data_IF_027086762947
#
_entry.id   IF_027086762947
#
_cell.length_a   1.000
_cell.length_b   1.000
_cell.length_c   1.000
_cell.angle_alpha   90.00
_cell.angle_beta   90.00
_cell.angle_gamma   90.00
#
_symmetry.space_group_name_H-M   'P 1'
#
loop_
_entity.id
_entity.type
_entity.pdbx_description
1 polymer ?
#
# COMPACT_ATOMS: atom_id res chain seq x y z
N UNK A 1 26.00 -49.20 -1.40
CA UNK A 1 25.99 -48.06 -1.81
C UNK A 1 25.49 -46.95 -0.39
N UNK A 2 25.93 -46.11 -0.19
CA UNK A 2 25.99 -45.62 0.92
C UNK A 2 24.24 -44.62 1.22
N UNK A 3 23.73 -44.83 2.32
CA UNK A 3 22.23 -44.43 2.33
C UNK A 3 22.62 -42.49 1.90
N UNK A 4 22.37 -42.03 1.16
CA UNK A 4 22.54 -40.27 1.12
C UNK A 4 21.31 -39.97 2.43
N UNK A 5 21.46 -38.94 3.30
CA UNK A 5 20.82 -38.29 4.31
C UNK A 5 20.14 -37.38 3.40
N UNK A 6 18.73 -36.60 4.02
CA UNK A 6 17.98 -35.75 3.68
C UNK A 6 18.84 -33.94 3.99
N UNK A 7 19.08 -33.89 2.78
CA UNK A 7 19.32 -32.03 2.51
C UNK A 7 19.09 -30.92 3.62
N UNK A 8 17.65 -31.16 4.12
CA UNK A 8 16.64 -30.10 5.07
C UNK A 8 17.64 -29.80 6.37
N UNK A 9 17.07 -28.97 7.04
CA UNK A 9 17.25 -28.73 8.37
C UNK A 9 16.30 -29.24 9.08
N UNK A 10 16.33 -29.21 10.28
CA UNK A 10 14.98 -29.78 11.16
C UNK A 10 14.84 -28.43 11.90
N UNK A 11 13.53 -28.07 12.84
CA UNK A 11 12.76 -26.75 13.30
C UNK A 11 14.20 -26.20 14.47
N UNK A 12 15.14 -27.11 14.88
CA UNK A 12 15.66 -27.31 15.79
C UNK A 12 16.92 -26.33 15.04
N UNK A 13 17.51 -26.13 13.91
CA UNK A 13 18.49 -26.07 12.41
C UNK A 13 19.13 -27.02 12.72
N UNK A 14 19.61 -28.11 13.04
CA UNK A 14 20.22 -29.28 12.85
C UNK A 14 19.57 -30.21 11.33
N UNK A 15 20.55 -30.67 11.10
CA UNK A 15 20.93 -31.19 9.50
C UNK A 15 19.84 -33.02 10.16
N UNK A 16 18.65 -32.68 8.91
CA UNK A 16 17.52 -34.17 9.35
C UNK A 16 19.09 -35.42 8.54
N UNK A 17 18.69 -36.06 9.52
CA UNK A 17 19.25 -37.41 10.10
C UNK A 17 18.24 -38.40 9.23
N UNK A 18 17.60 -38.37 8.51
CA UNK A 18 16.23 -38.97 8.09
C UNK A 18 16.68 -39.87 6.49
N UNK A 19 17.01 -40.57 5.93
CA UNK A 19 16.94 -41.12 4.78
C UNK A 19 16.89 -40.05 3.38
N UNK A 20 17.43 -39.50 2.34
CA UNK A 20 16.97 -39.28 1.18
C UNK A 20 15.94 -39.94 0.74
N UNK A 21 15.20 -39.68 -0.18
CA UNK A 21 14.47 -40.21 -1.42
C UNK A 21 15.36 -39.60 -2.86
N UNK A 22 14.78 -39.65 -4.17
CA UNK A 22 15.43 -39.16 -5.13
C UNK A 22 15.55 -38.18 -5.63
N UNK A 23 14.88 -37.19 -4.66
CA UNK A 23 15.20 -36.05 -4.91
C UNK A 23 16.02 -35.24 -4.00
N UNK A 24 16.48 -35.64 -3.33
CA UNK A 24 17.50 -35.33 -1.92
C UNK A 24 16.77 -35.13 -0.65
N UNK A 25 15.39 -35.25 -0.67
CA UNK A 25 15.01 -34.90 0.46
C UNK A 25 14.16 -36.31 1.23
N UNK A 26 13.92 -36.00 2.70
CA UNK A 26 13.40 -37.29 3.05
C UNK A 26 11.71 -37.01 3.03
N UNK A 27 10.62 -38.10 3.47
CA UNK A 27 9.27 -38.49 3.24
C UNK A 27 8.54 -37.35 4.26
N UNK A 28 9.05 -36.72 5.22
CA UNK A 28 9.30 -35.53 6.21
C UNK A 28 9.19 -33.87 5.27
N UNK A 29 9.99 -34.17 4.44
CA UNK A 29 10.75 -32.64 4.04
C UNK A 29 10.62 -32.46 2.46
N UNK A 30 9.67 -32.95 1.75
CA UNK A 30 8.82 -33.18 0.71
C UNK A 30 9.75 -33.80 -0.32
N UNK A 31 10.07 -34.81 0.17
CA UNK A 31 11.31 -36.35 -0.78
C UNK A 31 9.92 -37.41 -1.44
N UNK A 32 8.35 -37.26 -1.36
CA UNK A 32 7.33 -37.55 -1.87
C UNK A 32 6.97 -36.22 -2.95
N UNK A 33 7.65 -35.18 -3.00
CA UNK A 33 7.10 -34.32 -3.69
C UNK A 33 7.42 -34.56 -5.67
N UNK A 34 6.15 -34.96 -6.23
CA UNK A 34 6.35 -34.98 -7.49
C UNK A 34 6.67 -33.79 -8.21
N UNK A 35 7.00 -32.47 -7.63
CA UNK A 35 6.63 -31.09 -8.17
C UNK A 35 4.84 -31.16 -8.83
N UNK A 36 4.86 -29.98 -9.65
CA UNK A 36 3.64 -29.58 -10.14
C UNK A 36 3.62 -31.00 -11.69
N UNK A 37 2.37 -31.20 -11.75
CA UNK A 37 1.81 -31.77 -12.83
C UNK A 37 2.46 -31.62 -14.28
N UNK A 38 2.55 -30.59 -14.49
CA UNK A 38 3.19 -29.70 -16.14
C UNK A 38 4.47 -28.39 -15.56
N UNK A 39 5.45 -29.80 -16.19
CA UNK A 39 6.55 -29.30 -15.50
C UNK A 39 7.17 -27.71 -16.42
N UNK A 40 6.57 -27.41 -17.48
CA UNK A 40 6.26 -26.04 -17.93
C UNK A 40 6.02 -24.73 -17.04
N UNK A 41 5.19 -25.42 -16.34
CA UNK A 41 4.50 -24.46 -15.04
C UNK A 41 5.42 -24.38 -13.80
N UNK A 42 6.68 -25.14 -14.08
CA UNK A 42 7.88 -24.43 -12.69
C UNK A 42 8.29 -23.39 -12.28
N UNK A 43 8.57 -22.82 -13.60
CA UNK A 43 9.09 -21.21 -13.88
C UNK A 43 8.17 -20.53 -13.88
N UNK A 44 8.18 -18.79 -12.77
CA UNK A 44 7.09 -18.14 -12.86
C UNK A 44 5.98 -18.78 -11.80
N UNK A 45 5.65 -19.31 -11.46
CA UNK A 45 4.58 -19.71 -11.22
C UNK A 45 4.37 -18.90 -9.55
N UNK A 46 3.18 -18.21 -9.23
CA UNK A 46 2.69 -17.46 -8.54
C UNK A 46 2.21 -18.40 -7.52
N UNK A 47 2.01 -19.57 -7.14
CA UNK A 47 0.76 -20.34 -6.49
C UNK A 47 1.37 -19.96 -4.96
N UNK A 48 2.47 -19.79 -4.48
CA UNK A 48 3.36 -19.68 -3.26
C UNK A 48 2.71 -18.13 -2.71
N UNK A 49 2.23 -17.17 -3.79
CA UNK A 49 2.33 -15.67 -3.34
C UNK A 49 0.93 -15.28 -3.27
N UNK A 50 1.13 -14.32 -1.80
CA UNK A 50 -0.25 -14.90 -0.79
C UNK A 50 -0.73 -12.91 -1.03
N UNK A 51 0.08 -11.98 -1.25
CA UNK A 51 -0.66 -10.63 -1.63
C UNK A 51 0.68 -9.61 -2.02
N UNK A 52 1.32 -10.12 -2.95
CA UNK A 52 2.37 -9.19 -3.83
C UNK A 52 3.25 -8.72 -3.06
N UNK A 53 3.06 -7.77 -1.58
CA UNK A 53 3.92 -7.03 -1.46
C UNK A 53 5.39 -6.76 -1.16
N UNK A 54 6.03 -8.44 -1.79
CA UNK A 54 7.22 -8.63 -1.74
C UNK A 54 7.69 -8.65 -2.99
N UNK A 55 7.05 -8.20 -3.88
CA UNK A 55 7.52 -8.18 -5.06
C UNK A 55 8.19 -7.21 -6.17
N UNK A 56 8.98 -7.46 -6.83
CA UNK A 56 9.87 -6.19 -7.12
C UNK A 56 9.42 -5.85 -8.38
N UNK A 57 9.06 -4.74 -8.69
CA UNK A 57 8.12 -4.15 -10.04
C UNK A 57 9.02 -3.45 -10.76
N UNK A 58 9.31 -3.63 -11.55
CA UNK A 58 10.65 -2.81 -12.66
C UNK A 58 9.77 -2.08 -13.86
N UNK A 59 10.00 -0.93 -14.57
CA UNK A 59 9.69 -0.08 -15.49
C UNK A 59 8.80 -0.61 -16.42
N UNK A 60 9.62 -1.57 -17.22
CA UNK A 60 9.83 -2.39 -18.01
C UNK A 60 8.80 -3.36 -18.16
N UNK A 61 8.69 -3.91 -16.91
CA UNK A 61 7.73 -5.38 -16.77
C UNK A 61 6.18 -4.53 -16.27
N UNK A 62 5.41 -3.27 -16.13
CA UNK A 62 4.23 -2.85 -16.44
C UNK A 62 3.78 -3.19 -17.23
N UNK A 63 2.25 -3.59 -17.21
CA UNK A 63 1.26 -3.61 -18.08
C UNK A 63 1.07 -2.13 -18.81
N UNK A 64 0.63 -2.16 -20.13
CA UNK A 64 0.27 -0.70 -20.96
C UNK A 64 -0.56 0.00 -19.65
N UNK A 65 -1.75 -0.51 -18.97
CA UNK A 65 -2.83 -0.19 -17.84
C UNK A 65 -2.22 0.65 -16.87
N UNK A 66 -1.07 -0.23 -16.20
CA UNK A 66 -0.29 0.20 -15.23
C UNK A 66 0.73 1.37 -15.75
N UNK A 67 1.25 1.31 -17.25
CA UNK A 67 2.25 2.38 -17.44
C UNK A 67 1.23 3.74 -17.02
N UNK A 68 0.03 3.88 -17.94
CA UNK A 68 -0.45 5.28 -18.27
C UNK A 68 -1.19 5.37 -16.18
N UNK A 69 -1.17 4.32 -15.84
CA UNK A 69 -1.67 4.60 -14.32
C UNK A 69 -0.36 5.29 -13.61
N UNK A 70 0.79 5.02 -13.59
CA UNK A 70 1.83 5.59 -13.29
C UNK A 70 2.25 6.95 -13.36
N UNK A 71 1.71 7.22 -15.00
CA UNK A 71 1.88 8.89 -15.32
C UNK A 71 0.80 9.75 -14.61
N UNK A 72 -0.45 9.10 -14.34
CA UNK A 72 -1.13 9.92 -13.93
C UNK A 72 -1.24 10.45 -12.32
N UNK A 73 -0.82 8.90 -11.39
CA UNK A 73 -0.04 9.03 -9.89
C UNK A 73 0.59 10.02 -9.69
N UNK A 74 0.07 11.61 -8.95
CA UNK A 74 0.33 12.76 -8.71
C UNK A 74 1.65 11.88 -7.54
N UNK A 75 2.89 12.28 -7.26
CA UNK A 75 4.15 12.03 -5.78
C UNK A 75 4.02 13.48 -5.21
N UNK A 76 3.79 14.09 -5.78
CA UNK A 76 2.93 15.44 -4.69
C UNK A 76 2.08 15.21 -3.47
N UNK A 77 2.81 15.51 -2.44
CA UNK A 77 1.71 14.69 -1.04
C UNK A 77 0.84 15.21 -0.64
N UNK A 78 0.84 16.93 -0.71
CA UNK A 78 -0.68 17.37 -0.79
C UNK A 78 -1.60 16.88 -1.47
N UNK A 79 -0.98 16.61 -2.88
CA UNK A 79 -2.39 15.97 -3.87
C UNK A 79 -2.48 15.04 -3.46
N UNK A 80 -1.53 13.73 -2.77
CA UNK A 80 -1.95 12.51 -2.67
C UNK A 80 -2.81 12.59 -0.88
N UNK A 81 -2.68 13.52 -0.27
CA UNK A 81 -3.62 13.38 0.93
C UNK A 81 -4.83 14.49 0.52
N UNK A 82 -5.01 14.89 -0.52
CA UNK A 82 -6.04 15.49 -1.03
C UNK A 82 -7.51 14.27 -1.66
N UNK A 83 -6.45 13.56 -2.47
CA UNK A 83 -7.13 12.37 -2.93
C UNK A 83 -7.64 11.53 -2.02
N UNK A 84 -6.82 10.86 -0.95
CA UNK A 84 -7.02 10.16 -0.04
C UNK A 84 -8.59 10.07 0.78
N UNK A 85 -8.40 11.98 1.20
CA UNK A 85 -9.55 12.41 2.09
C UNK A 85 -10.87 12.33 0.83
N UNK A 86 -10.55 12.84 -0.21
CA UNK A 86 -11.38 12.50 -1.38
C UNK A 86 -12.40 11.42 -0.75
N UNK A 87 -11.56 10.21 -1.60
CA UNK A 87 -11.76 9.17 -1.57
C UNK A 87 -12.76 8.56 -0.18
N UNK A 88 -12.40 9.22 1.11
CA UNK A 88 -12.82 8.63 2.06
C UNK A 88 -13.84 9.54 2.64
N UNK A 89 -14.36 10.49 1.81
CA UNK A 89 -15.72 10.72 2.22
C UNK A 89 -16.83 10.16 1.44
N UNK A 90 -16.55 9.69 0.06
CA UNK A 90 -17.18 8.86 -0.44
C UNK A 90 -16.84 7.79 -0.22
N UNK A 91 -16.19 6.89 0.39
CA UNK A 91 -16.26 5.93 1.29
C UNK A 91 -17.17 5.51 2.40
N UNK A 92 -17.02 6.99 3.01
CA UNK A 92 -17.89 7.04 4.33
C UNK A 92 -19.05 7.15 4.02
N UNK A 93 -19.67 8.05 3.03
CA UNK A 93 -21.15 7.98 2.38
C UNK A 93 -21.88 6.32 1.60
N UNK A 94 -20.82 5.77 1.11
CA UNK A 94 -21.02 4.41 0.73
C UNK A 94 -21.46 3.22 1.87
N UNK A 95 -20.52 3.38 2.96
CA UNK A 95 -21.17 2.65 4.37
C UNK A 95 -22.39 3.38 5.00
N UNK A 96 -22.43 4.56 5.07
CA UNK A 96 -24.06 5.08 5.38
C UNK A 96 -24.97 4.89 4.76
N UNK A 97 -25.25 4.71 3.42
CA UNK A 97 -26.20 4.02 2.72
C UNK A 97 -26.23 2.53 2.69
N UNK A 98 -25.50 1.64 2.73
CA UNK A 98 -25.37 0.33 3.18
C UNK A 98 -26.06 0.45 4.91
N UNK A 99 -25.82 1.48 5.53
CA UNK A 99 -26.81 1.46 6.59
C UNK A 99 -28.09 1.32 6.66
N UNK A 100 -28.43 2.77 6.22
CA UNK A 100 -29.84 2.96 5.30
C UNK A 100 -30.42 1.70 5.37
N UNK A 101 -29.98 1.10 3.76
CA UNK A 101 -30.75 -0.16 3.42
C UNK A 101 -30.32 -1.31 4.16
N UNK A 102 -29.70 -1.77 5.21
CA UNK A 102 -29.79 -2.66 6.29
C UNK A 102 -30.98 -2.15 7.02
N UNK A 103 -31.26 -1.28 7.78
CA UNK A 103 -32.38 -0.71 8.34
C UNK A 103 -33.83 -0.75 7.81
N UNK A 104 -33.79 -0.77 6.56
CA UNK A 104 -34.88 -0.72 5.82
C UNK A 104 -35.45 -1.78 5.39
N UNK A 105 -34.83 -3.04 6.31
CA UNK A 105 -35.23 -4.62 6.20
C UNK A 105 -36.33 -5.26 7.20
N UNK A 106 -37.65 -5.53 6.90
CA UNK A 106 -37.88 -6.52 7.88
C UNK A 106 -37.25 -6.79 9.23
N UNK A 107 -36.06 -7.10 8.74
CA UNK A 107 -35.45 -8.13 9.89
C UNK A 107 -34.22 -7.31 9.88
N UNK A 108 -33.86 -5.74 10.27
CA UNK A 108 -32.12 -6.04 10.29
C UNK A 108 -30.90 -6.36 11.09
N UNK A 109 -29.84 -6.69 10.36
CA UNK A 109 -28.99 -7.47 10.88
C UNK A 109 -28.10 -5.88 11.72
N UNK A 110 -28.52 -5.88 13.45
CA UNK A 110 -27.69 -5.22 13.74
C UNK A 110 -26.34 -5.54 13.85
N UNK A 111 -26.00 -6.81 13.63
CA UNK A 111 -24.20 -7.18 13.80
C UNK A 111 -23.71 -6.35 12.65
N UNK A 112 -24.32 -6.42 11.63
CA UNK A 112 -23.74 -5.79 10.11
C UNK A 112 -23.65 -4.48 10.29
N UNK A 113 -24.92 -3.60 11.11
CA UNK A 113 -24.65 -1.91 10.99
C UNK A 113 -23.22 -1.83 11.83
N UNK A 114 -23.80 -2.37 13.05
CA UNK A 114 -22.37 -2.02 13.85
C UNK A 114 -20.94 -2.05 13.33
N UNK A 115 -20.75 -3.04 12.62
CA UNK A 115 -19.85 -3.33 11.84
C UNK A 115 -19.02 -2.68 11.09
N UNK A 116 -20.17 -1.94 10.36
CA UNK A 116 -19.83 -0.71 9.21
C UNK A 116 -19.73 0.69 10.22
N UNK A 117 -20.76 1.23 11.33
CA UNK A 117 -20.19 2.04 12.15
C UNK A 117 -18.83 1.87 12.88
N UNK A 118 -18.53 0.80 13.21
CA UNK A 118 -16.91 1.00 13.48
C UNK A 118 -16.01 1.36 12.57
N UNK A 119 -16.33 0.57 11.41
CA UNK A 119 -15.54 0.85 10.00
C UNK A 119 -15.40 2.00 9.37
N UNK A 120 -16.17 3.20 9.66
CA UNK A 120 -16.63 4.97 9.67
C UNK A 120 -15.63 5.09 10.41
N UNK A 121 -16.00 5.06 11.69
CA UNK A 121 -15.19 5.36 13.01
C UNK A 121 -13.39 5.29 12.76
N UNK A 122 -12.86 4.17 12.13
CA UNK A 122 -11.69 4.13 11.56
C UNK A 122 -11.04 4.46 10.91
N UNK A 123 -12.03 4.98 9.33
CA UNK A 123 -12.16 5.84 8.07
C UNK A 123 -11.76 7.28 8.93
N UNK A 124 -12.95 7.72 9.42
CA UNK A 124 -13.03 9.11 10.44
C UNK A 124 -11.04 9.41 11.16
N UNK A 125 -10.86 7.99 11.52
CA UNK A 125 -9.76 8.41 12.55
C UNK A 125 -8.58 8.31 11.60
N UNK A 126 -8.30 7.71 10.08
CA UNK A 126 -7.80 7.94 9.31
C UNK A 126 -7.66 9.36 8.53
N UNK A 127 -8.83 9.54 8.45
CA UNK A 127 -9.33 11.13 7.74
C UNK A 127 -8.56 12.16 9.02
N UNK A 128 -8.69 11.78 10.33
CA UNK A 128 -7.92 13.42 11.07
C UNK A 128 -6.79 13.13 10.86
N UNK A 129 -5.64 11.70 10.61
CA UNK A 129 -4.92 11.69 10.50
C UNK A 129 -4.09 12.48 9.43
N UNK A 130 -4.89 11.94 8.27
CA UNK A 130 -4.48 13.00 7.05
C UNK A 130 -4.67 14.66 7.12
N UNK A 131 -5.50 14.95 7.76
CA UNK A 131 -5.88 16.21 8.22
C UNK A 131 -4.28 17.30 8.72
N UNK A 132 -4.45 16.15 9.36
CA UNK A 132 -3.05 16.71 10.60
C UNK A 132 -1.72 16.37 9.73
N UNK A 133 -1.17 15.34 8.95
CA UNK A 133 0.21 15.64 7.81
C UNK A 133 -0.50 16.50 6.76
N UNK A 134 -1.78 16.92 6.03
CA UNK A 134 -1.66 18.31 5.70
C UNK A 134 -1.44 19.55 5.79
N UNK A 135 -1.76 19.80 7.33
CA UNK A 135 -1.71 21.22 7.90
C UNK A 135 0.22 20.83 7.82
N UNK A 136 0.72 19.91 8.19
CA UNK A 136 2.33 20.24 8.56
C UNK A 136 2.76 19.84 6.74
N UNK A 137 2.66 19.60 6.08
CA UNK A 137 2.78 19.91 4.35
C UNK A 137 2.63 21.15 4.06
N UNK A 138 1.60 21.76 4.40
CA UNK A 138 1.18 23.09 3.93
C UNK A 138 1.80 24.02 4.74
N UNK A 139 2.58 23.86 5.99
CA UNK A 139 3.38 24.59 6.96
C UNK A 139 4.48 24.93 6.04
N UNK A 140 5.18 23.58 6.03
CA UNK A 140 6.22 23.21 5.34
C UNK A 140 6.71 24.54 3.89
N UNK A 141 5.38 24.15 2.60
CA UNK A 141 5.07 24.86 1.90
C UNK A 141 5.15 26.32 2.14
N UNK A 142 4.70 26.64 3.08
CA UNK A 142 4.46 28.17 3.31
C UNK A 142 5.64 28.91 3.65
N UNK A 143 7.10 27.86 4.21
CA UNK A 143 8.28 28.56 4.36
C UNK A 143 9.14 28.82 3.90
N UNK A 144 8.50 28.57 2.65
CA UNK A 144 9.22 28.75 1.01
C UNK A 144 9.59 30.15 0.53
N UNK A 145 8.60 30.99 1.16
CA UNK A 145 8.89 32.46 1.15
C UNK A 145 8.77 33.16 2.08
N UNK A 146 9.47 32.90 2.58
CA UNK A 146 10.41 34.17 3.51
C UNK A 146 9.79 35.83 3.54
N UNK A 147 9.45 35.82 2.36
CA UNK A 147 9.11 37.75 1.64
C UNK A 147 9.73 37.80 1.72
N UNK A 148 11.26 37.63 1.40
CA UNK A 148 12.11 38.62 0.86
C UNK A 148 11.90 39.39 -0.05
N UNK A 149 11.72 38.54 -1.34
CA UNK A 149 11.50 38.79 -2.44
C UNK A 149 10.59 39.59 -1.96
N UNK A 150 9.29 40.09 -2.02
CA UNK A 150 7.97 41.06 -1.53
C UNK A 150 8.54 42.03 -1.11
N UNK A 151 9.47 42.02 0.36
CA UNK A 151 10.45 43.06 0.81
C UNK A 151 10.89 43.70 0.13
N UNK A 152 11.77 43.12 -0.93
CA UNK A 152 12.31 43.20 -1.96
C UNK A 152 12.15 44.37 -2.70
N UNK A 153 10.52 43.87 -3.52
CA UNK A 153 10.09 44.52 -4.54
C UNK A 153 9.30 45.96 -3.57
N UNK A 154 9.25 45.70 -2.58
CA UNK A 154 8.21 46.78 -1.75
C UNK A 154 9.49 47.83 -1.41
N UNK A 155 10.70 47.57 -1.49
CA UNK A 155 12.21 48.54 -1.02
C UNK A 155 12.87 49.71 -2.01
N UNK A 156 12.29 48.23 -3.46
CA UNK A 156 12.92 48.67 -4.99
C UNK A 156 11.65 49.90 -4.87
N UNK A 157 10.80 49.86 -5.11
CA UNK A 157 9.24 50.54 -5.20
C UNK A 157 9.78 51.75 -4.61
N UNK A 158 9.61 51.56 -3.35
CA UNK A 158 10.02 53.04 -2.25
C UNK A 158 11.47 54.14 -3.05
N UNK A 159 12.45 52.91 -3.47
CA UNK A 159 14.03 53.72 -4.08
C UNK A 159 13.35 54.62 -5.18
N UNK A 160 11.96 53.94 -6.25
CA UNK A 160 11.97 54.16 -7.51
C UNK A 160 11.42 55.52 -7.05
N UNK A 161 10.23 55.67 -6.37
CA UNK A 161 9.41 57.45 -6.06
C UNK A 161 10.48 58.16 -5.44
N UNK A 162 11.28 57.91 -4.80
CA UNK A 162 12.65 58.37 -4.01
C UNK A 162 13.39 59.45 -4.89
N UNK A 163 13.34 59.00 -6.34
CA UNK A 163 14.57 59.38 -7.19
C UNK A 163 13.55 59.97 -8.50
N UNK A 164 12.13 59.25 -8.01
CA UNK A 164 11.47 60.37 -9.16
C UNK A 164 10.73 61.86 -9.00
N UNK A 165 11.61 62.57 -7.48
CA UNK A 165 11.36 63.94 -7.06
C UNK A 165 12.68 64.56 -7.39
#
# INVERSE_FOLDING_TARGET
MEKKLCGAKTRSGEPCQKAALHNGRCRLHGGKSTGPKDRSKLKGNKNALKHGLYETIWLDTLTDEERQLYARVSTDPTTQVENEFKLSDIRIRRMLQRIKQEEEKDKPNQAAIRAIEEAITKVQMNKATLIRENSRLVERNGTESDGALDQLAVILEQARKKHQK
#
